data_IF_518138454041
#
_entry.id   IF_518138454041
#
_cell.length_a   1.000
_cell.length_b   1.000
_cell.length_c   1.000
_cell.angle_alpha   90.00
_cell.angle_beta   90.00
_cell.angle_gamma   90.00
#
_symmetry.space_group_name_H-M   'P 1'
#
loop_
_entity.id
_entity.type
_entity.pdbx_description
1 polymer ?
#
# COMPACT_ATOMS: atom_id res chain seq x y z
N UNK A 1 -15.43 -44.78 9.57
CA UNK A 1 -16.12 -43.68 9.14
C UNK A 1 -15.11 -42.83 7.89
N UNK A 2 -15.03 -42.81 6.84
CA UNK A 2 -14.28 -42.31 5.76
C UNK A 2 -14.90 -40.45 6.10
N UNK A 3 -14.06 -39.72 6.61
CA UNK A 3 -14.29 -38.08 6.72
C UNK A 3 -14.48 -37.73 4.83
N UNK A 4 -15.54 -37.39 4.89
CA UNK A 4 -16.52 -36.62 3.69
C UNK A 4 -15.39 -35.47 3.67
N UNK A 5 -14.59 -35.43 2.49
CA UNK A 5 -13.58 -33.86 2.45
C UNK A 5 -14.83 -32.74 2.08
N UNK A 6 -15.30 -32.26 2.55
CA UNK A 6 -16.28 -31.11 2.56
C UNK A 6 -15.50 -30.13 1.18
N UNK A 7 -15.32 -30.59 -0.16
CA UNK A 7 -15.16 -29.23 -1.46
C UNK A 7 -15.61 -28.35 -1.08
N UNK A 8 -15.24 -26.97 -0.13
CA UNK A 8 -14.72 -25.98 -0.32
C UNK A 8 -15.26 -25.18 -1.46
N UNK A 9 -16.31 -24.46 -1.85
CA UNK A 9 -16.10 -23.54 -2.87
C UNK A 9 -15.36 -22.94 -3.19
N UNK A 10 -14.86 -22.97 -3.79
CA UNK A 10 -13.40 -21.78 -4.13
C UNK A 10 -14.40 -20.69 -4.40
N UNK A 11 -14.06 -19.31 -4.88
CA UNK A 11 -14.43 -18.39 -5.07
C UNK A 11 -13.33 -17.37 -5.38
N UNK A 12 -13.74 -16.71 -6.77
CA UNK A 12 -12.78 -16.07 -7.03
C UNK A 12 -13.57 -13.98 -7.05
N UNK A 13 -12.63 -13.14 -5.91
CA UNK A 13 -12.96 -11.71 -6.35
C UNK A 13 -11.56 -11.03 -7.50
N UNK A 14 -12.32 -10.10 -7.72
CA UNK A 14 -11.13 -8.74 -8.62
C UNK A 14 -11.17 -7.88 -7.75
N UNK A 15 -9.79 -7.31 -7.50
CA UNK A 15 -9.49 -5.97 -6.59
C UNK A 15 -9.06 -5.53 -7.49
N UNK A 16 -9.54 -4.32 -7.45
CA UNK A 16 -8.79 -2.90 -8.54
C UNK A 16 -8.38 -1.63 -7.34
N UNK A 17 -6.89 -1.43 -7.96
CA UNK A 17 -6.34 -0.37 -7.04
C UNK A 17 -5.66 0.56 -8.04
N UNK A 18 -5.50 1.84 -7.75
CA UNK A 18 -4.94 2.49 -8.73
C UNK A 18 -3.97 3.54 -7.54
N UNK A 19 -2.86 3.73 -7.65
CA UNK A 19 -1.84 4.12 -6.61
C UNK A 19 -1.92 6.07 -7.07
N UNK A 20 -1.42 6.38 -5.73
CA UNK A 20 -1.37 7.98 -6.10
C UNK A 20 -0.06 8.29 -6.89
N UNK A 21 0.36 7.62 -8.06
CA UNK A 21 1.62 8.04 -8.66
C UNK A 21 0.61 7.98 -10.19
N UNK A 22 -0.77 7.43 -9.41
CA UNK A 22 -1.29 7.29 -11.19
C UNK A 22 -0.84 6.75 -12.36
N UNK A 23 0.44 5.99 -12.28
CA UNK A 23 0.93 5.47 -13.40
C UNK A 23 -0.07 4.26 -13.88
N UNK A 24 -0.76 3.53 -13.35
CA UNK A 24 -1.64 2.48 -14.20
C UNK A 24 -2.89 2.06 -12.89
N UNK A 25 -4.04 1.07 -13.94
CA UNK A 25 -4.82 0.65 -12.94
C UNK A 25 -4.37 -0.92 -12.62
N UNK A 26 -4.30 -1.46 -11.44
CA UNK A 26 -4.17 -2.63 -11.19
C UNK A 26 -5.28 -3.50 -10.81
N UNK A 27 -5.36 -4.38 -11.24
CA UNK A 27 -6.10 -5.77 -11.06
C UNK A 27 -5.74 -6.99 -10.81
N UNK A 28 -5.69 -7.28 -9.47
CA UNK A 28 -5.61 -8.74 -8.72
C UNK A 28 -6.67 -9.51 -8.62
N UNK A 29 -7.08 -10.90 -9.39
CA UNK A 29 -8.01 -11.83 -9.32
C UNK A 29 -7.62 -12.45 -8.02
N UNK A 30 -8.04 -13.20 -7.37
CA UNK A 30 -7.61 -13.95 -5.81
C UNK A 30 -8.36 -14.96 -5.79
N UNK A 31 -8.22 -16.01 -5.21
CA UNK A 31 -8.98 -17.31 -5.10
C UNK A 31 -8.91 -17.30 -4.03
N UNK A 32 -10.09 -17.30 -3.03
CA UNK A 32 -10.52 -17.38 -1.66
C UNK A 32 -10.96 -18.73 -1.58
N UNK A 33 -11.03 -19.82 -0.54
CA UNK A 33 -11.38 -20.70 -0.04
C UNK A 33 -10.89 -20.59 1.17
N UNK A 34 -11.36 -21.79 2.42
CA UNK A 34 -11.02 -22.16 3.49
C UNK A 34 -10.31 -23.32 3.70
N UNK A 35 -9.05 -22.77 4.58
CA UNK A 35 -8.43 -24.53 4.66
C UNK A 35 -8.21 -24.20 6.05
N UNK A 36 -8.86 -25.39 6.34
CA UNK A 36 -9.04 -26.05 7.80
C UNK A 36 -7.43 -27.00 8.23
N UNK A 37 -7.02 -25.98 9.58
CA UNK A 37 -5.67 -27.03 9.75
C UNK A 37 -5.72 -27.26 11.48
N UNK A 38 -5.49 -27.94 12.32
CA UNK A 38 -5.79 -28.39 13.42
C UNK A 38 -7.41 -27.74 14.24
N UNK A 39 -8.33 -27.42 13.30
CA UNK A 39 -9.34 -27.03 13.94
C UNK A 39 -9.91 -25.79 13.70
N UNK A 40 -8.96 -25.36 13.43
CA UNK A 40 -9.28 -23.45 13.06
C UNK A 40 -9.23 -23.53 11.45
N UNK A 41 -10.53 -22.86 11.03
CA UNK A 41 -10.42 -22.17 9.69
C UNK A 41 -10.03 -21.08 9.51
N UNK A 42 -9.00 -21.05 7.93
CA UNK A 42 -8.26 -19.84 8.04
C UNK A 42 -8.55 -19.58 6.50
N UNK A 43 -8.85 -18.42 5.91
CA UNK A 43 -9.05 -18.38 4.47
C UNK A 43 -7.87 -18.59 3.69
N UNK A 44 -7.82 -19.54 2.62
CA UNK A 44 -7.00 -19.78 2.30
C UNK A 44 -6.99 -18.74 0.43
N UNK A 45 -6.33 -17.97 0.36
CA UNK A 45 -5.68 -16.82 -0.13
C UNK A 45 -4.90 -16.91 -1.28
N UNK A 46 -5.25 -17.34 -2.57
CA UNK A 46 -4.07 -17.03 -3.56
C UNK A 46 -4.03 -16.25 -4.62
N UNK A 47 -2.98 -15.72 -5.08
CA UNK A 47 -3.22 -14.76 -6.22
C UNK A 47 -3.39 -15.88 -7.52
N UNK A 48 -4.52 -15.92 -7.88
CA UNK A 48 -4.76 -16.72 -8.85
C UNK A 48 -4.21 -15.75 -10.62
N UNK A 49 -4.18 -14.53 -10.41
CA UNK A 49 -3.83 -13.89 -11.60
C UNK A 49 -3.75 -11.84 -11.04
N UNK A 50 -2.37 -11.53 -12.08
CA UNK A 50 -2.11 -9.85 -11.36
C UNK A 50 -2.54 -9.32 -13.58
N UNK A 51 -2.69 -7.90 -13.40
CA UNK A 51 -3.00 -7.54 -14.36
C UNK A 51 -2.86 -6.13 -14.29
N UNK A 52 -1.90 -4.81 -14.95
CA UNK A 52 -2.13 -3.50 -14.99
C UNK A 52 -2.27 -3.57 -16.23
N UNK A 53 -2.75 -2.41 -16.09
CA UNK A 53 -2.62 -1.27 -17.11
C UNK A 53 -2.06 -0.08 -17.09
N UNK A 54 -1.59 0.59 -18.12
CA UNK A 54 -0.76 2.66 -17.91
C UNK A 54 -2.34 2.87 -18.19
N UNK A 55 -2.17 4.06 -17.03
CA UNK A 55 -3.79 5.24 -17.50
C UNK A 55 -3.47 5.99 -18.30
N UNK A 56 -4.59 6.14 -19.23
CA UNK A 56 -4.44 7.39 -20.62
C UNK A 56 -3.78 9.08 -20.14
N UNK A 57 -3.15 9.59 -20.04
CA UNK A 57 -2.62 10.81 -19.75
C UNK A 57 -3.25 11.88 -19.72
N UNK A 58 -4.54 11.87 -20.48
CA UNK A 58 -5.37 12.95 -20.21
C UNK A 58 -6.34 12.67 -19.08
N UNK A 59 -6.52 11.30 -18.86
CA UNK A 59 -7.17 10.91 -17.13
C UNK A 59 -6.32 10.99 -16.13
N UNK A 60 -5.17 10.30 -16.48
CA UNK A 60 -4.22 11.42 -15.41
C UNK A 60 -4.11 12.70 -14.76
N UNK A 61 -4.04 13.60 -15.94
CA UNK A 61 -4.36 15.06 -15.75
C UNK A 61 -5.65 15.53 -15.02
N UNK A 62 -6.74 14.75 -16.19
CA UNK A 62 -7.88 14.94 -15.24
C UNK A 62 -8.03 14.65 -13.63
N UNK A 63 -7.56 13.56 -13.12
CA UNK A 63 -7.57 13.12 -12.34
C UNK A 63 -6.83 14.09 -11.17
N UNK A 64 -5.73 14.36 -11.57
CA UNK A 64 -4.55 15.55 -10.86
C UNK A 64 -5.17 16.64 -10.55
N UNK A 65 -6.28 16.83 -11.56
CA UNK A 65 -6.25 18.47 -11.56
C UNK A 65 -7.98 18.63 -10.48
N UNK A 66 -8.19 17.61 -9.88
CA UNK A 66 -9.22 17.41 -8.68
C UNK A 66 -8.19 17.17 -7.03
N UNK A 67 -7.08 17.21 -7.31
CA UNK A 67 -6.02 17.19 -6.35
C UNK A 67 -5.99 18.89 -5.18
N UNK A 68 -6.64 19.33 -6.43
CA UNK A 68 -6.35 20.90 -5.38
C UNK A 68 -8.02 21.44 -5.84
N UNK A 69 -8.74 22.60 -4.87
CA UNK A 69 -9.92 23.16 -5.15
C UNK A 69 -10.01 23.89 -6.48
N UNK A 70 -11.16 23.89 -6.95
CA UNK A 70 -11.07 24.77 -8.10
C UNK A 70 -12.68 24.77 -8.69
N UNK A 71 -12.60 25.95 -9.48
CA UNK A 71 -14.07 26.40 -10.17
C UNK A 71 -15.01 25.14 -11.13
N UNK A 72 -16.00 24.71 -10.59
CA UNK A 72 -17.26 23.77 -11.24
C UNK A 72 -16.58 22.52 -10.65
N UNK A 73 -15.66 22.36 -9.43
CA UNK A 73 -15.22 20.80 -9.22
C UNK A 73 -16.06 19.92 -8.86
N UNK A 74 -16.98 20.13 -8.67
CA UNK A 74 -18.23 19.06 -8.30
C UNK A 74 -19.28 18.52 -9.72
N UNK A 75 -18.79 19.36 -10.78
CA UNK A 75 -19.36 19.20 -12.23
C UNK A 75 -18.15 18.17 -12.45
N UNK A 76 -17.25 18.44 -12.87
CA UNK A 76 -15.86 18.09 -13.51
C UNK A 76 -15.55 16.58 -12.72
N UNK A 77 -15.42 16.60 -11.47
CA UNK A 77 -15.19 15.55 -10.76
C UNK A 77 -16.36 14.24 -11.25
N UNK A 78 -17.84 14.43 -11.08
CA UNK A 78 -18.56 13.50 -11.92
C UNK A 78 -18.41 13.22 -13.18
N UNK A 79 -18.04 13.90 -14.34
CA UNK A 79 -17.23 13.34 -15.55
C UNK A 79 -16.07 12.44 -15.23
N UNK A 80 -15.30 12.70 -14.75
CA UNK A 80 -14.03 12.13 -14.32
C UNK A 80 -14.39 11.15 -13.69
N UNK A 81 -15.21 10.75 -12.27
CA UNK A 81 -15.81 9.77 -12.11
C UNK A 81 -16.31 8.59 -13.14
N UNK A 82 -16.76 9.12 -14.37
CA UNK A 82 -17.36 8.33 -15.42
C UNK A 82 -16.30 7.65 -16.12
N UNK A 83 -15.53 8.80 -16.54
CA UNK A 83 -14.20 8.07 -17.22
C UNK A 83 -13.68 6.99 -16.80
N UNK A 84 -13.13 7.26 -15.87
CA UNK A 84 -12.27 6.55 -14.97
C UNK A 84 -12.83 5.02 -14.64
N UNK A 85 -14.46 4.98 -13.84
CA UNK A 85 -14.95 3.71 -14.16
C UNK A 85 -15.12 3.28 -15.71
N UNK A 86 -14.97 3.87 -16.56
CA UNK A 86 -14.65 2.76 -17.71
C UNK A 86 -13.77 2.70 -18.24
N UNK A 87 -12.77 3.35 -17.40
CA UNK A 87 -11.26 2.22 -17.56
C UNK A 87 -11.51 1.00 -17.04
N UNK A 88 -11.55 1.42 -15.32
CA UNK A 88 -11.53 0.09 -14.52
C UNK A 88 -12.69 -1.07 -15.36
N UNK A 89 -13.43 -0.62 -15.42
CA UNK A 89 -14.43 -2.02 -16.00
C UNK A 89 -13.82 -2.49 -16.91
N UNK A 90 -13.30 -1.77 -17.95
CA UNK A 90 -12.54 -2.25 -19.02
C UNK A 90 -11.50 -3.26 -18.91
N UNK A 91 -10.25 -2.72 -18.12
CA UNK A 91 -8.84 -2.91 -17.29
C UNK A 91 -9.63 -4.56 -16.90
N UNK A 92 -10.53 -4.62 -15.62
CA UNK A 92 -11.20 -5.59 -15.79
C UNK A 92 -11.50 -6.87 -16.61
N UNK A 93 -12.45 -6.37 -17.34
CA UNK A 93 -12.72 -7.14 -18.71
C UNK A 93 -11.35 -7.95 -19.59
N UNK A 94 -10.37 -6.79 -19.90
CA UNK A 94 -9.31 -7.54 -20.66
C UNK A 94 -8.37 -8.66 -19.52
N UNK A 95 -8.61 -8.17 -18.06
CA UNK A 95 -7.69 -8.96 -17.26
C UNK A 95 -8.83 -10.31 -17.21
N UNK A 96 -9.84 -10.30 -17.18
CA UNK A 96 -10.67 -11.63 -17.48
C UNK A 96 -9.78 -12.60 -18.46
N UNK A 97 -10.17 -11.55 -19.79
CA UNK A 97 -10.26 -12.41 -21.14
C UNK A 97 -8.86 -12.62 -21.52
N UNK A 98 -7.74 -12.46 -21.11
CA UNK A 98 -6.42 -12.37 -21.31
C UNK A 98 -5.99 -13.61 -20.66
N UNK A 99 -6.55 -13.89 -19.19
CA UNK A 99 -6.58 -15.11 -18.55
C UNK A 99 -7.41 -16.51 -18.50
N UNK A 100 -8.79 -16.04 -19.75
CA UNK A 100 -9.48 -17.14 -20.01
C UNK A 100 -10.87 -17.28 -18.51
N UNK A 101 -10.82 -16.31 -17.99
CA UNK A 101 -11.95 -16.12 -16.44
C UNK A 101 -12.91 -15.84 -17.16
N UNK A 102 -14.68 -16.90 -17.30
CA UNK A 102 -15.49 -15.95 -17.05
C UNK A 102 -16.20 -15.35 -16.43
N UNK A 103 -16.79 -14.06 -16.38
CA UNK A 103 -17.30 -12.56 -16.12
C UNK A 103 -18.23 -13.71 -14.79
N UNK A 104 -19.02 -14.82 -14.98
CA UNK A 104 -19.38 -15.37 -13.96
C UNK A 104 -19.16 -16.10 -12.91
N UNK A 105 -17.50 -15.94 -12.97
CA UNK A 105 -16.72 -16.76 -12.33
C UNK A 105 -16.50 -16.18 -10.91
N UNK A 106 -16.61 -13.91 -11.03
CA UNK A 106 -16.37 -13.64 -10.10
C UNK A 106 -17.75 -13.42 -9.56
N UNK A 107 -17.29 -13.45 -8.17
CA UNK A 107 -18.08 -12.74 -6.96
C UNK A 107 -18.57 -11.76 -7.07
N UNK A 108 -17.71 -10.70 -6.81
CA UNK A 108 -17.67 -9.43 -6.83
C UNK A 108 -16.14 -8.66 -7.50
N UNK A 109 -16.04 -7.35 -7.73
CA UNK A 109 -15.13 -6.60 -7.59
C UNK A 109 -15.24 -6.13 -6.72
N UNK A 110 -13.78 -5.69 -5.90
CA UNK A 110 -13.35 -4.58 -4.81
C UNK A 110 -13.24 -3.33 -5.29
N UNK A 111 -13.16 -2.08 -6.06
CA UNK A 111 -12.70 -0.89 -6.22
C UNK A 111 -12.50 -0.09 -5.18
N UNK A 112 -10.99 0.01 -4.89
CA UNK A 112 -10.82 1.61 -4.61
C UNK A 112 -10.83 2.64 -4.74
N UNK A 113 -11.01 2.90 -5.80
CA UNK A 113 -11.14 4.33 -6.32
C UNK A 113 -10.06 5.21 -6.34
N UNK A 114 -10.29 6.55 -6.67
CA UNK A 114 -8.87 7.46 -6.51
C UNK A 114 -8.93 8.29 -5.92
N UNK A 115 -8.05 8.63 -4.43
CA UNK A 115 -8.35 9.99 -3.71
C UNK A 115 -8.63 10.52 -4.09
N UNK A 116 -9.14 11.67 -3.59
CA UNK A 116 -9.15 13.19 -4.33
C UNK A 116 -9.14 13.51 -3.12
N UNK A 117 -9.67 13.85 -2.16
CA UNK A 117 -9.48 14.15 -0.73
C UNK A 117 -9.42 13.16 0.67
N UNK A 118 -8.46 13.58 1.56
CA UNK A 118 -8.53 12.71 2.71
C UNK A 118 -8.72 13.54 3.99
N UNK A 119 -9.85 13.46 4.62
CA UNK A 119 -10.20 14.46 5.69
C UNK A 119 -10.53 13.43 6.76
N UNK A 120 -10.26 12.80 7.36
CA UNK A 120 -10.65 11.94 8.68
C UNK A 120 -11.00 12.70 9.75
N UNK A 121 -10.69 13.73 9.94
CA UNK A 121 -10.66 14.75 11.11
C UNK A 121 -12.00 15.41 10.76
N UNK A 122 -11.90 15.73 9.74
CA UNK A 122 -13.94 16.34 9.10
C UNK A 122 -14.47 15.02 8.99
N UNK A 123 -14.34 13.70 9.17
CA UNK A 123 -15.05 12.85 8.94
C UNK A 123 -15.19 11.95 7.75
N UNK A 124 -14.68 12.72 6.34
CA UNK A 124 -14.60 12.20 5.31
C UNK A 124 -13.69 11.46 3.98
N UNK A 125 -13.74 10.88 3.26
CA UNK A 125 -12.63 10.70 2.58
C UNK A 125 -13.71 10.46 1.05
N UNK A 126 -12.68 10.71 0.21
CA UNK A 126 -13.76 10.66 -1.48
C UNK A 126 -12.28 9.85 -2.03
N UNK A 127 -12.99 8.52 -2.81
CA UNK A 127 -12.56 8.22 -3.23
C UNK A 127 -13.15 8.24 -4.75
N UNK A 128 -12.68 8.67 -5.55
CA UNK A 128 -13.36 9.14 -6.91
C UNK A 128 -13.71 8.05 -7.62
N UNK A 129 -15.27 7.34 -8.20
CA UNK A 129 -15.47 6.39 -9.01
C UNK A 129 -16.85 6.26 -9.36
N UNK A 130 -17.94 5.65 -10.40
CA UNK A 130 -19.03 5.22 -10.34
C UNK A 130 -19.68 4.08 -10.14
N UNK A 131 -19.57 3.34 -9.00
CA UNK A 131 -19.89 1.74 -9.23
C UNK A 131 -21.07 1.12 -9.64
N UNK A 132 -22.26 1.71 -9.93
CA UNK A 132 -23.01 1.27 -10.61
C UNK A 132 -22.31 1.26 -12.01
N UNK A 133 -21.63 2.41 -12.85
CA UNK A 133 -21.35 2.38 -13.79
C UNK A 133 -20.21 0.76 -14.05
N UNK A 134 -19.48 0.66 -13.61
CA UNK A 134 -18.76 -0.33 -13.16
C UNK A 134 -19.55 -1.94 -13.41
N UNK A 135 -20.59 -2.12 -12.21
CA UNK A 135 -21.19 -2.92 -12.22
C UNK A 135 -22.37 -3.31 -13.78
N UNK A 136 -22.56 -2.25 -13.76
CA UNK A 136 -23.20 -2.07 -15.48
C UNK A 136 -22.47 -2.90 -16.95
N UNK A 137 -21.31 -1.98 -16.86
CA UNK A 137 -20.35 -2.31 -18.00
C UNK A 137 -19.96 -4.04 -17.87
N UNK A 138 -19.56 -4.44 -16.66
CA UNK A 138 -18.71 -5.63 -16.23
C UNK A 138 -20.22 -7.08 -16.60
N UNK A 139 -21.54 -6.20 -15.81
CA UNK A 139 -22.29 -7.38 -15.40
C UNK A 139 -21.87 -8.24 -14.05
N UNK A 140 -20.78 -7.48 -13.16
CA UNK A 140 -20.35 -8.04 -11.82
C UNK A 140 -20.33 -7.29 -10.84
N UNK A 141 -21.17 -7.39 -9.71
CA UNK A 141 -21.30 -6.87 -8.19
C UNK A 141 -19.64 -5.86 -7.79
N UNK A 142 -20.39 -4.88 -7.64
CA UNK A 142 -19.08 -3.83 -7.23
C UNK A 142 -18.93 -3.66 -5.93
N UNK A 143 -18.02 -4.17 -5.42
CA UNK A 143 -17.92 -3.36 -3.45
C UNK A 143 -17.03 -1.91 -3.66
N UNK A 144 -17.17 -1.14 -2.77
CA UNK A 144 -15.66 0.10 -3.00
C UNK A 144 -16.85 1.02 -2.34
N UNK A 145 -16.59 2.38 -1.78
CA UNK A 145 -16.30 2.67 -0.85
C UNK A 145 -15.55 2.45 0.97
N UNK A 146 -14.78 1.63 0.76
CA UNK A 146 -14.19 1.08 2.01
C UNK A 146 -13.72 1.86 3.40
N UNK A 147 -13.57 3.19 2.92
CA UNK A 147 -13.23 4.39 4.27
C UNK A 147 -13.98 4.84 4.97
N UNK A 148 -15.30 5.14 4.07
CA UNK A 148 -16.28 5.88 4.85
C UNK A 148 -16.44 5.46 6.74
N UNK A 149 -16.86 3.68 6.61
CA UNK A 149 -17.76 3.11 7.19
C UNK A 149 -16.61 3.09 8.82
N UNK A 150 -15.28 3.29 8.43
CA UNK A 150 -13.99 3.21 9.37
C UNK A 150 -14.15 4.53 9.85
N UNK A 151 -14.31 5.55 9.06
CA UNK A 151 -14.03 7.15 9.50
C UNK A 151 -15.44 7.12 10.15
N UNK A 152 -16.69 6.86 9.86
CA UNK A 152 -18.01 7.06 10.55
C UNK A 152 -17.76 6.38 11.93
N UNK A 153 -17.18 5.50 11.99
CA UNK A 153 -16.81 4.58 13.47
C UNK A 153 -15.35 5.54 14.26
N UNK A 154 -15.07 6.77 14.01
CA UNK A 154 -13.80 7.51 14.56
C UNK A 154 -12.13 7.07 13.87
N UNK A 155 -12.49 6.10 13.43
CA UNK A 155 -11.32 5.95 12.77
C UNK A 155 -10.71 7.27 11.32
N UNK A 156 -9.29 6.17 10.94
CA UNK A 156 -8.50 7.42 9.86
C UNK A 156 -8.96 7.11 8.17
N UNK A 157 -9.70 5.81 8.42
CA UNK A 157 -10.00 4.96 7.06
C UNK A 157 -9.08 4.83 6.62
N UNK A 158 -7.73 4.86 6.97
CA UNK A 158 -6.31 4.35 6.80
C UNK A 158 -5.43 4.18 7.25
N UNK A 159 -4.19 3.49 7.32
CA UNK A 159 -3.88 2.23 6.67
C UNK A 159 -5.21 1.01 6.14
N UNK A 160 -5.64 0.88 5.41
CA UNK A 160 -6.34 -0.50 5.48
C UNK A 160 -5.78 -2.06 4.82
N UNK A 161 -4.78 -1.75 4.38
CA UNK A 161 -3.54 -3.19 3.52
C UNK A 161 -3.26 -3.77 5.16
N UNK A 162 -2.86 -3.11 6.33
CA UNK A 162 -2.59 -3.86 7.48
C UNK A 162 -3.54 -5.07 7.63
N UNK A 163 -4.64 -4.95 7.65
CA UNK A 163 -5.88 -6.18 7.97
C UNK A 163 -5.41 -7.25 6.56
N UNK A 164 -5.46 -7.27 6.05
CA UNK A 164 -4.87 -7.95 4.45
C UNK A 164 -3.35 -8.12 4.84
N UNK A 165 -2.34 -7.68 5.55
CA UNK A 165 -0.87 -8.30 5.85
C UNK A 165 -0.97 -9.29 6.42
N UNK A 166 -2.10 -8.91 8.31
CA UNK A 166 -2.12 -9.96 9.20
C UNK A 166 -2.82 -11.24 8.18
N UNK A 167 -3.70 -11.21 7.55
CA UNK A 167 -4.31 -12.59 6.89
C UNK A 167 -3.41 -13.67 5.82
N UNK A 168 -2.82 -12.61 5.44
CA UNK A 168 -1.81 -13.63 4.49
C UNK A 168 -0.40 -13.86 4.91
N UNK A 169 -0.02 -13.11 5.78
CA UNK A 169 1.59 -13.26 6.11
C UNK A 169 1.63 -13.33 7.67
N UNK A 170 0.85 -13.43 8.71
CA UNK A 170 1.06 -13.58 10.09
C UNK A 170 0.87 -14.91 9.93
N UNK A 171 2.19 -15.43 11.04
CA UNK A 171 2.77 -16.60 11.10
C UNK A 171 2.82 -17.01 13.01
N UNK A 172 2.90 -18.13 12.90
CA UNK A 172 2.78 -18.46 14.67
C UNK A 172 4.21 -19.27 14.62
N UNK A 173 5.01 -19.31 13.87
CA UNK A 173 6.30 -19.67 14.08
C UNK A 173 7.39 -18.52 14.06
N UNK A 174 7.07 -17.43 13.50
CA UNK A 174 8.10 -15.91 13.75
C UNK A 174 7.20 -14.75 13.47
N UNK A 175 7.42 -14.04 14.21
CA UNK A 175 7.15 -12.61 14.00
C UNK A 175 7.58 -11.87 13.09
N UNK A 176 6.67 -11.75 12.22
CA UNK A 176 7.14 -10.74 10.74
C UNK A 176 6.72 -9.00 10.65
N UNK A 177 6.81 -8.04 10.06
CA UNK A 177 6.97 -7.28 9.83
C UNK A 177 6.66 -6.90 8.18
N UNK A 178 6.01 -6.32 7.84
CA UNK A 178 5.66 -5.72 6.34
C UNK A 178 5.82 -4.55 6.12
N UNK A 179 6.79 -4.13 5.19
CA UNK A 179 6.94 -2.73 4.69
C UNK A 179 6.39 -2.86 2.82
N UNK A 180 5.57 -1.64 2.96
CA UNK A 180 5.08 -1.22 1.51
C UNK A 180 5.96 -0.21 1.19
N UNK A 181 6.65 0.00 -0.14
CA UNK A 181 7.57 0.93 -0.35
C UNK A 181 6.97 1.68 -1.53
N UNK A 182 6.17 2.29 -1.30
CA UNK A 182 5.32 3.34 -2.59
C UNK A 182 6.22 4.78 -2.34
N UNK A 183 5.32 5.60 -3.27
CA UNK A 183 5.66 6.77 -2.81
C UNK A 183 6.45 7.11 -1.37
N UNK A 184 5.83 6.85 -0.15
CA UNK A 184 5.89 6.96 0.79
C UNK A 184 5.73 5.26 1.77
N UNK A 185 6.54 5.01 2.30
CA UNK A 185 6.67 3.68 2.95
C UNK A 185 5.78 4.07 4.51
N UNK A 186 5.38 2.54 4.10
CA UNK A 186 4.40 2.48 5.77
C UNK A 186 4.55 0.81 6.28
N UNK A 187 4.48 0.74 6.99
CA UNK A 187 4.75 -0.38 8.26
C UNK A 187 3.59 -1.28 8.87
N UNK A 188 3.45 -2.51 8.83
CA UNK A 188 2.71 -3.39 9.48
C UNK A 188 3.05 -4.15 10.04
N UNK A 189 3.25 -3.62 11.30
CA UNK A 189 3.77 -4.72 12.55
C UNK A 189 2.66 -5.57 12.99
N UNK A 190 2.80 -7.42 12.34
CA UNK A 190 2.34 -8.26 12.47
C UNK A 190 1.83 -8.65 14.20
N UNK A 191 1.80 -8.03 15.08
CA UNK A 191 1.75 -8.50 16.36
C UNK A 191 0.20 -8.89 16.66
N UNK A 192 -0.14 -8.51 17.88
CA UNK A 192 -1.90 -8.47 18.70
C UNK A 192 -1.64 -8.12 19.54
N UNK A 193 -2.48 -6.48 19.61
CA UNK A 193 -3.07 -5.83 18.09
C UNK A 193 -1.87 -5.67 16.94
N UNK A 194 -2.29 -5.59 16.08
CA UNK A 194 -1.38 -5.40 14.51
C UNK A 194 -1.17 -3.55 15.03
N UNK A 195 -0.36 -2.93 13.93
CA UNK A 195 -0.16 -1.85 14.10
C UNK A 195 -0.06 -1.61 12.79
N UNK A 196 -0.54 -0.07 12.08
CA UNK A 196 0.07 0.08 11.03
C UNK A 196 0.38 1.74 10.97
N UNK A 197 1.54 2.40 10.57
CA UNK A 197 1.69 3.79 10.31
C UNK A 197 2.69 4.02 9.03
N UNK A 198 2.72 4.96 8.84
CA UNK A 198 3.69 5.76 8.07
C UNK A 198 5.20 5.80 8.77
N UNK A 199 6.51 5.21 8.00
CA UNK A 199 7.53 5.37 8.32
C UNK A 199 8.51 6.48 7.73
N UNK A 200 8.26 7.18 6.77
CA UNK A 200 8.94 8.14 6.12
C UNK A 200 9.06 8.18 4.54
N UNK A 201 9.42 9.00 3.91
CA UNK A 201 9.51 8.67 2.31
C UNK A 201 9.76 7.47 1.87
N UNK A 202 9.23 6.93 0.71
CA UNK A 202 9.62 5.50 0.30
C UNK A 202 10.48 5.76 -0.77
N UNK A 203 9.75 5.82 -2.23
CA UNK A 203 10.85 5.92 -3.31
C UNK A 203 10.49 7.50 -3.97
N UNK A 204 9.46 8.24 -3.35
CA UNK A 204 8.73 9.69 -3.59
C UNK A 204 9.93 10.95 -4.06
N UNK A 205 10.91 11.13 -3.29
CA UNK A 205 11.84 11.81 -3.08
C UNK A 205 13.38 11.44 -4.07
N UNK A 206 13.36 9.58 -4.58
CA UNK A 206 14.15 9.19 -4.68
C UNK A 206 14.24 9.43 -6.64
N UNK A 207 12.49 9.06 -6.78
CA UNK A 207 12.34 9.31 -8.10
C UNK A 207 12.01 10.79 -8.82
N UNK A 208 11.91 11.91 -7.77
CA UNK A 208 11.91 13.25 -8.17
C UNK A 208 13.61 13.40 -8.10
N UNK A 209 14.35 13.02 -7.42
CA UNK A 209 15.75 13.21 -8.06
C UNK A 209 16.31 13.07 -8.92
N UNK A 210 15.70 11.83 -9.31
CA UNK A 210 16.85 11.05 -10.77
C UNK A 210 16.01 11.50 -11.89
N UNK A 211 14.28 12.10 -12.00
CA UNK A 211 13.56 12.44 -12.90
C UNK A 211 14.33 13.69 -13.10
N UNK A 212 14.75 14.51 -12.04
CA UNK A 212 15.39 16.01 -12.20
C UNK A 212 17.09 15.92 -12.80
N UNK A 213 17.61 14.69 -12.57
CA UNK A 213 19.22 14.56 -12.77
C UNK A 213 19.29 13.96 -13.98
N UNK A 214 18.24 12.98 -14.48
CA UNK A 214 18.46 11.88 -15.35
C UNK A 214 17.45 11.89 -16.35
N UNK A 215 16.46 12.46 -16.49
CA UNK A 215 15.22 12.52 -16.79
C UNK A 215 14.33 10.91 -16.77
N UNK A 216 15.11 9.99 -16.04
CA UNK A 216 13.90 8.80 -15.84
C UNK A 216 12.94 8.58 -14.96
N UNK A 217 11.73 8.18 -14.68
CA UNK A 217 10.77 8.15 -13.92
C UNK A 217 11.38 7.75 -12.14
N UNK A 218 12.11 6.48 -12.61
CA UNK A 218 12.46 6.07 -11.32
C UNK A 218 14.42 5.39 -11.23
N UNK A 219 14.73 4.91 -10.22
CA UNK A 219 16.06 4.40 -10.18
C UNK A 219 16.51 2.89 -10.13
N UNK A 220 16.38 2.43 -11.79
CA UNK A 220 16.01 1.10 -11.58
C UNK A 220 17.22 0.60 -11.25
N UNK A 221 16.32 -0.53 -10.22
CA UNK A 221 17.16 -1.04 -9.27
C UNK A 221 18.33 -0.81 -8.48
N UNK A 222 17.72 0.73 -8.31
CA UNK A 222 18.70 1.44 -7.31
C UNK A 222 20.22 1.96 -7.82
N UNK A 223 20.47 1.58 -9.20
CA UNK A 223 21.69 1.68 -9.95
C UNK A 223 22.12 3.07 -9.78
N UNK A 224 21.67 3.56 -9.92
CA UNK A 224 22.24 5.21 -9.89
C UNK A 224 22.74 5.51 -8.50
N UNK A 225 21.71 5.32 -7.50
CA UNK A 225 22.46 5.39 -6.40
C UNK A 225 23.68 4.86 -6.00
N UNK A 226 23.38 3.21 -6.36
CA UNK A 226 24.62 3.21 -5.83
C UNK A 226 26.05 3.18 -6.26
N UNK A 227 26.22 4.20 -7.48
CA UNK A 227 27.33 5.12 -8.12
C UNK A 227 27.53 6.14 -6.69
N UNK A 228 27.27 6.55 -6.14
CA UNK A 228 27.19 7.73 -5.36
C UNK A 228 27.85 7.07 -3.47
N UNK A 229 27.79 8.07 -2.82
CA UNK A 229 28.64 8.15 -1.50
C UNK A 229 27.39 8.79 -0.41
N UNK A 230 27.01 7.92 0.60
CA UNK A 230 26.32 8.39 1.64
C UNK A 230 26.83 9.26 2.37
N UNK A 231 26.32 10.58 1.92
CA UNK A 231 26.57 11.85 2.93
C UNK A 231 25.75 11.92 4.40
N UNK A 232 26.45 11.28 5.44
CA UNK A 232 25.93 11.18 6.74
C UNK A 232 25.41 12.42 7.13
N UNK A 233 26.04 13.82 7.05
CA UNK A 233 25.48 15.06 7.69
C UNK A 233 24.14 15.58 7.09
N UNK A 234 24.14 14.82 5.58
CA UNK A 234 22.61 15.18 5.17
C UNK A 234 21.76 14.50 5.51
N UNK A 235 21.74 13.04 5.38
CA UNK A 235 21.14 12.08 5.97
C UNK A 235 20.45 12.47 7.78
N UNK A 236 21.50 12.58 8.75
CA UNK A 236 21.23 13.49 9.82
C UNK A 236 20.17 14.58 9.73
N UNK A 237 20.61 15.74 8.74
CA UNK A 237 19.87 16.55 9.18
C UNK A 237 18.40 16.67 8.27
N UNK A 238 18.44 15.67 7.46
CA UNK A 238 16.91 15.05 7.52
C UNK A 238 16.28 14.59 8.17
N UNK A 239 17.01 13.27 8.82
CA UNK A 239 16.16 12.07 9.96
C UNK A 239 15.67 13.38 11.41
N UNK A 240 16.28 14.08 11.19
CA UNK A 240 15.54 15.40 12.33
C UNK A 240 14.77 16.14 11.99
N UNK A 241 14.06 16.01 10.89
CA UNK A 241 12.58 17.04 10.67
C UNK A 241 11.66 15.88 11.97
N UNK A 242 10.99 16.77 12.20
CA UNK A 242 10.14 16.69 13.42
C UNK A 242 9.15 15.43 13.06
N UNK A 243 8.62 15.31 11.49
CA UNK A 243 7.93 14.01 11.62
C UNK A 243 8.48 12.52 11.73
N UNK A 244 10.01 12.40 12.28
CA UNK A 244 10.47 11.11 12.30
C UNK A 244 10.04 11.09 14.04
N UNK A 245 9.78 12.23 14.95
CA UNK A 245 10.16 12.06 16.09
C UNK A 245 8.90 11.91 16.71
N UNK A 246 7.49 12.06 15.91
CA UNK A 246 6.33 11.81 16.20
C UNK A 246 5.71 10.47 16.84
N UNK A 247 5.16 10.60 17.74
CA UNK A 247 4.42 8.92 18.18
C UNK A 247 3.56 8.36 16.97
N UNK A 248 3.69 7.45 16.83
CA UNK A 248 2.34 6.26 15.97
C UNK A 248 1.09 6.67 16.60
N UNK A 249 -0.27 6.48 16.22
CA UNK A 249 -0.13 6.31 14.26
C UNK A 249 -0.11 8.06 13.79
N UNK A 250 0.94 7.77 12.82
CA UNK A 250 1.21 8.96 12.06
C UNK A 250 0.62 8.54 10.31
N UNK A 251 0.84 9.31 10.27
CA UNK A 251 0.35 9.29 8.72
C UNK A 251 1.34 10.69 8.14
N UNK A 252 1.39 10.50 6.52
CA UNK A 252 2.21 11.56 5.61
C UNK A 252 2.39 11.11 4.22
N UNK A 253 2.12 12.30 3.60
CA UNK A 253 2.57 12.19 1.82
C UNK A 253 3.39 13.28 1.28
N UNK A 254 2.90 13.62 0.58
CA UNK A 254 3.66 14.34 -0.61
C UNK A 254 3.25 16.03 -0.35
N UNK A 255 2.63 16.24 0.32
CA UNK A 255 2.51 17.23 1.22
C UNK A 255 3.33 17.63 2.38
N UNK A 256 4.20 17.07 2.53
CA UNK A 256 5.67 17.10 3.70
C UNK A 256 6.54 16.41 3.08
N UNK A 257 6.38 15.84 2.49
CA UNK A 257 8.10 14.92 1.92
C UNK A 257 8.33 15.76 -0.04
N UNK A 258 8.15 16.82 0.06
CA UNK A 258 7.95 17.32 -1.24
C UNK A 258 9.36 17.97 -1.70
N UNK A 259 9.58 17.83 -3.36
CA UNK A 259 10.63 18.63 -3.68
C UNK A 259 10.69 19.77 -3.32
N UNK A 260 10.31 20.72 -2.33
CA UNK A 260 10.79 21.87 -1.60
C UNK A 260 11.22 21.44 -0.27
N UNK A 261 10.86 20.06 0.53
CA UNK A 261 11.32 19.99 1.56
C UNK A 261 12.59 19.18 0.96
N UNK A 262 13.43 18.58 -0.07
CA UNK A 262 14.41 18.39 0.04
C UNK A 262 15.45 19.64 -0.80
N UNK A 263 14.74 20.92 -1.27
CA UNK A 263 15.80 21.88 -1.79
C UNK A 263 15.84 22.90 -0.65
N UNK A 264 14.92 22.63 0.52
CA UNK A 264 15.50 23.31 1.84
C UNK A 264 16.41 23.05 2.34
N UNK A 265 17.10 22.02 2.27
CA UNK A 265 17.92 21.14 2.93
C UNK A 265 19.27 21.27 1.90
N UNK A 266 19.49 21.11 0.57
CA UNK A 266 20.32 21.17 -0.41
C UNK A 266 20.76 22.67 -0.40
N UNK A 267 19.83 23.61 -0.12
CA UNK A 267 20.13 25.29 -0.22
C UNK A 267 21.09 25.12 0.94
N UNK A 268 21.29 24.80 1.67
CA UNK A 268 21.96 25.38 2.88
C UNK A 268 23.51 24.74 2.46
N UNK A 269 24.28 25.95 2.55
CA UNK A 269 25.87 26.37 1.98
C UNK A 269 26.24 25.26 2.46
N UNK A 270 26.30 23.85 3.72
CA UNK A 270 26.97 23.34 3.27
C UNK A 270 26.56 22.03 2.63
N UNK A 271 25.77 22.15 2.02
CA UNK A 271 25.25 21.13 1.23
C UNK A 271 25.11 20.77 -0.12
N UNK A 272 25.40 22.29 -0.54
CA UNK A 272 25.09 23.12 -2.00
C UNK A 272 25.86 22.55 -3.02
N UNK A 273 27.27 21.79 -2.44
CA UNK A 273 28.42 21.20 -3.35
C UNK A 273 27.86 19.87 -3.87
N UNK A 274 26.84 19.43 -3.30
CA UNK A 274 27.10 18.06 -3.48
C UNK A 274 26.72 17.36 -4.74
N UNK A 275 27.05 16.16 -5.12
CA UNK A 275 27.08 15.45 -6.35
C UNK A 275 25.52 14.65 -6.47
N UNK A 276 24.97 14.82 -7.85
CA UNK A 276 23.79 14.61 -7.84
C UNK A 276 23.89 12.68 -7.06
N UNK A 277 24.79 12.05 -7.64
CA UNK A 277 24.32 10.70 -7.35
C UNK A 277 24.73 10.73 -5.83
N UNK A 278 25.37 11.37 -4.77
CA UNK A 278 25.48 11.03 -4.03
C UNK A 278 24.75 11.52 -2.33
N UNK A 279 23.49 12.30 -3.38
CA UNK A 279 22.45 13.15 -2.73
C UNK A 279 21.08 11.59 -3.35
N UNK A 280 21.18 11.45 -4.60
CA UNK A 280 20.42 9.81 -4.56
C UNK A 280 20.78 8.90 -3.44
N UNK A 281 22.01 8.58 -3.29
CA UNK A 281 22.34 6.99 -2.54
C UNK A 281 21.99 7.70 -0.88
N UNK A 282 21.65 9.47 -0.85
CA UNK A 282 21.80 9.73 1.02
C UNK A 282 20.14 9.75 0.76
N UNK A 283 19.26 9.95 -0.33
CA UNK A 283 17.59 9.63 0.05
C UNK A 283 17.92 7.49 0.41
N UNK A 284 18.00 7.10 -0.99
CA UNK A 284 18.38 5.72 -0.44
C UNK A 284 18.33 5.38 0.93
N UNK A 285 19.79 5.94 1.49
CA UNK A 285 19.64 5.66 2.91
C UNK A 285 18.71 6.17 3.59
N UNK A 286 18.09 7.41 3.60
CA UNK A 286 17.30 8.08 4.28
C UNK A 286 15.73 6.88 4.76
N UNK A 287 15.52 6.61 3.39
CA UNK A 287 14.49 5.38 3.52
C UNK A 287 14.78 3.94 4.15
N UNK A 288 16.02 3.48 3.94
CA UNK A 288 16.70 2.28 4.56
C UNK A 288 16.37 2.56 6.38
N UNK A 289 17.10 4.01 6.57
CA UNK A 289 16.81 3.73 7.94
C UNK A 289 15.97 4.53 8.74
N UNK A 290 15.31 5.41 8.26
CA UNK A 290 13.56 5.09 8.44
C UNK A 290 13.06 3.93 8.69
N UNK A 291 12.85 2.80 8.38
CA UNK A 291 12.09 1.99 8.16
C UNK A 291 13.03 0.68 9.09
N UNK A 292 14.57 1.00 9.61
CA UNK A 292 15.16 0.47 10.53
C UNK A 292 14.83 0.98 12.29
N UNK A 293 14.75 2.26 11.95
CA UNK A 293 14.24 2.91 13.02
C UNK A 293 13.26 2.41 13.84
N UNK A 294 12.12 2.87 12.77
CA UNK A 294 10.64 1.90 13.10
C UNK A 294 10.97 0.45 13.55
N UNK A 295 11.26 -0.52 13.21
CA UNK A 295 11.69 -1.24 13.72
C UNK A 295 12.24 -1.84 15.11
N UNK A 296 12.97 -0.96 15.60
CA UNK A 296 13.78 -0.58 16.68
C UNK A 296 12.61 -0.30 17.48
N UNK A 297 12.25 0.93 17.11
CA UNK A 297 11.21 1.04 18.02
C UNK A 297 10.29 0.56 18.62
N UNK A 298 9.59 -0.40 17.55
CA UNK A 298 8.16 -1.33 17.95
C UNK A 298 9.64 -2.80 18.47
N UNK A 299 10.12 -2.78 18.56
CA UNK A 299 11.12 -4.19 19.46
C UNK A 299 10.92 -3.34 21.09
N UNK A 300 11.27 -2.07 21.13
CA UNK A 300 11.75 -1.55 22.44
C UNK A 300 10.06 -1.56 23.04
N UNK A 301 9.14 -1.37 22.19
CA UNK A 301 7.97 -0.89 22.90
C UNK A 301 7.28 -2.63 23.20
N UNK A 302 5.83 -2.20 24.10
CA UNK A 302 5.50 -3.11 24.19
C UNK A 302 3.88 -3.27 23.94
N UNK A 303 3.57 -4.50 23.25
CA UNK A 303 2.68 -4.16 22.13
C UNK A 303 1.74 -5.61 22.44
N UNK A 304 0.24 -5.01 22.96
CA UNK A 304 -0.22 -6.55 23.16
C UNK A 304 0.27 -7.39 24.66
N UNK A 305 0.97 -5.86 25.73
CA UNK A 305 1.58 -6.76 27.21
C UNK A 305 2.87 -7.49 27.25
N UNK A 306 3.34 -7.21 25.86
CA UNK A 306 4.33 -8.11 25.21
C UNK A 306 5.25 -7.32 24.45
N UNK A 307 6.95 -7.47 24.95
CA UNK A 307 7.76 -7.16 23.94
C UNK A 307 7.97 -8.24 22.83
N UNK A 308 8.13 -7.68 21.58
CA UNK A 308 8.70 -8.96 20.49
C UNK A 308 9.52 -8.84 19.29
N UNK A 309 10.44 -9.29 19.25
CA UNK A 309 11.76 -9.08 17.99
C UNK A 309 10.95 -9.28 16.50
N UNK A 310 11.55 -8.50 15.68
CA UNK A 310 11.22 -8.82 14.45
C UNK A 310 12.06 -10.16 14.01
N UNK A 311 11.20 -11.42 13.32
CA UNK A 311 12.07 -12.24 12.69
C UNK A 311 12.51 -12.18 11.36
N UNK A 312 11.64 -11.29 10.41
CA UNK A 312 11.61 -11.16 9.43
C UNK A 312 10.89 -9.87 8.83
N UNK A 313 11.52 -9.35 8.16
CA UNK A 313 10.99 -8.45 7.17
C UNK A 313 10.35 -8.79 5.70
N UNK A 314 9.10 -8.39 5.61
CA UNK A 314 8.95 -8.49 4.23
C UNK A 314 8.44 -7.26 3.79
N UNK A 315 8.70 -7.54 2.06
CA UNK A 315 8.90 -5.67 1.86
C UNK A 315 7.65 -5.83 0.43
N UNK A 316 7.04 -5.36 0.38
CA UNK A 316 6.59 -4.93 -0.90
C UNK A 316 6.09 -4.12 -1.65
N UNK A 317 5.25 -3.69 -2.67
CA UNK A 317 6.01 -2.27 -3.64
C UNK A 317 6.47 -2.06 -4.32
N UNK A 318 6.44 -0.55 -5.00
CA UNK A 318 7.49 -0.91 -6.13
C UNK A 318 8.83 -0.75 -5.42
N UNK A 319 9.39 -0.19 -4.48
CA UNK A 319 10.47 -0.66 -3.55
C UNK A 319 11.12 -1.72 -3.19
N UNK A 320 10.27 -3.09 -3.26
CA UNK A 320 10.96 -3.96 -3.07
C UNK A 320 11.93 -4.89 -4.35
N UNK A 321 11.41 -3.81 -5.67
CA UNK A 321 12.43 -4.33 -7.12
C UNK A 321 13.61 -3.79 -6.84
N UNK A 322 13.93 -2.91 -5.57
CA UNK A 322 15.08 -2.04 -5.88
C UNK A 322 16.10 -2.88 -4.86
N UNK A 323 16.67 -3.85 -5.58
CA UNK A 323 18.11 -4.66 -4.45
C UNK A 323 18.55 -3.80 -4.15
N UNK A 324 19.50 -2.30 -4.63
CA UNK A 324 20.27 -1.77 -3.38
C UNK A 324 19.50 -1.14 -2.38
N UNK A 325 18.19 -0.74 -2.34
CA UNK A 325 17.38 -0.54 -1.01
C UNK A 325 17.21 -1.54 -0.43
N UNK A 326 16.91 -2.66 -0.33
CA UNK A 326 16.76 -3.81 -0.11
C UNK A 326 18.17 -4.13 0.61
N UNK A 327 19.36 -3.92 0.07
CA UNK A 327 20.44 -4.03 0.63
C UNK A 327 20.63 -3.31 2.03
N UNK A 328 20.41 -2.18 1.61
CA UNK A 328 20.61 -0.87 2.66
C UNK A 328 19.45 -1.28 4.00
N UNK A 329 18.26 -1.79 3.70
CA UNK A 329 17.80 -1.82 4.45
C UNK A 329 18.40 -2.98 5.45
N UNK A 330 18.58 -4.12 5.23
CA UNK A 330 19.51 -5.24 5.59
C UNK A 330 20.76 -4.39 6.88
N UNK A 331 21.57 -3.80 6.13
CA UNK A 331 23.14 -3.38 6.76
C UNK A 331 22.56 -2.09 8.07
N UNK A 332 21.08 -1.70 7.78
CA UNK A 332 20.74 -0.56 8.65
C UNK A 332 20.19 -1.30 9.45
N UNK A 333 19.31 -1.99 9.69
CA UNK A 333 18.96 -2.62 10.58
C UNK A 333 19.70 -4.29 11.24
N UNK A 334 21.00 -4.60 10.51
CA UNK A 334 22.15 -5.10 11.55
C UNK A 334 22.79 -4.33 11.92
N UNK A 335 22.84 -2.45 11.52
CA UNK A 335 23.57 -2.06 12.49
C UNK A 335 23.07 -1.57 13.58
N UNK A 336 21.58 -1.38 13.97
CA UNK A 336 20.45 -0.86 14.71
C UNK A 336 20.44 -1.74 15.58
N UNK A 337 19.95 -3.17 15.35
CA UNK A 337 19.77 -4.16 16.13
C UNK A 337 20.55 -5.08 16.51
N UNK A 338 21.77 -4.59 15.90
CA UNK A 338 23.00 -5.40 16.51
C UNK A 338 22.69 -7.32 15.89
N UNK A 339 22.30 -7.55 15.08
CA UNK A 339 21.97 -8.44 14.76
C UNK A 339 20.83 -8.69 13.22
N UNK A 340 21.14 -9.53 12.40
CA UNK A 340 20.35 -9.83 11.25
C UNK A 340 19.32 -10.27 11.45
N UNK A 341 18.47 -10.31 10.36
CA UNK A 341 17.12 -10.55 10.20
C UNK A 341 17.11 -10.25 8.62
N UNK A 342 16.11 -11.82 8.17
CA UNK A 342 15.77 -11.67 6.58
C UNK A 342 14.87 -10.50 6.39
N UNK A 343 15.50 -9.99 4.92
CA UNK A 343 14.57 -9.00 5.23
C UNK A 343 14.57 -9.52 2.96
N UNK A 344 12.98 -9.13 2.78
CA UNK A 344 12.74 -10.25 1.65
C UNK A 344 11.95 -9.88 1.24
N UNK A 345 11.43 -9.37 -0.35
CA UNK A 345 10.24 -9.62 -0.50
C UNK A 345 8.84 -10.53 -0.35
N UNK A 346 8.10 -9.72 -0.30
CA UNK A 346 6.32 -10.64 -0.49
C UNK A 346 6.51 -12.23 -1.15
N UNK A 347 7.19 -12.01 -2.57
CA UNK A 347 7.60 -13.16 -3.72
C UNK A 347 8.15 -14.51 -2.54
N UNK A 348 8.79 -14.25 -1.38
CA UNK A 348 9.25 -15.68 -0.81
C UNK A 348 8.32 -16.19 -0.50
N UNK A 349 7.16 -15.38 -0.20
CA UNK A 349 5.45 -16.11 0.26
C UNK A 349 4.60 -16.34 -0.56
N UNK A 350 5.00 -16.27 -1.88
CA UNK A 350 4.14 -16.78 -2.89
C UNK A 350 3.03 -15.05 -3.91
N UNK A 351 3.62 -14.06 -3.16
CA UNK A 351 2.78 -13.27 -3.49
C UNK A 351 3.82 -12.12 -4.28
N UNK A 352 3.05 -11.63 -5.11
CA UNK A 352 4.06 -10.36 -6.07
C UNK A 352 3.87 -8.69 -5.31
N UNK A 353 5.22 -8.48 -5.05
CA UNK A 353 5.40 -7.21 -4.32
C UNK A 353 3.99 -6.18 -4.90
N UNK A 354 3.84 -5.92 -5.94
CA UNK A 354 3.26 -5.36 -6.76
C UNK A 354 1.64 -5.43 -6.87
N UNK A 355 1.21 -6.59 -6.47
CA UNK A 355 -0.14 -6.96 -6.59
C UNK A 355 -0.61 -7.33 -4.80
N UNK A 356 -0.13 -6.77 -3.92
CA UNK A 356 -0.97 -6.74 -2.77
C UNK A 356 -1.78 -5.94 -2.18
N UNK A 357 -1.42 -4.32 -2.94
CA UNK A 357 -2.97 -3.13 -2.74
C UNK A 357 -4.01 -3.76 -3.34
N UNK A 358 -4.11 -4.25 -4.87
CA UNK A 358 -5.11 -4.51 -5.23
C UNK A 358 -5.03 -5.96 -4.93
N UNK A 359 -4.71 -7.07 -4.42
CA UNK A 359 -5.45 -8.33 -3.65
C UNK A 359 -6.06 -7.97 -2.36
N UNK A 360 -5.87 -6.97 -1.81
CA UNK A 360 -6.69 -6.12 -0.37
C UNK A 360 -7.68 -6.38 -0.55
N UNK A 361 -7.85 -4.84 -1.45
CA UNK A 361 -9.01 -4.54 -2.22
C UNK A 361 -10.13 -6.08 -2.85
N UNK A 362 -9.33 -7.14 -3.17
CA UNK A 362 -10.43 -8.23 -3.82
C UNK A 362 -10.72 -8.91 -2.45
N UNK A 363 -9.88 -8.93 -1.31
CA UNK A 363 -10.19 -9.40 -0.10
C UNK A 363 -10.94 -8.64 0.29
N UNK A 364 -11.11 -7.72 0.98
CA UNK A 364 -12.38 -6.49 1.37
C UNK A 364 -13.41 -6.84 0.60
N UNK A 365 -13.66 -6.93 -0.75
CA UNK A 365 -14.73 -7.52 -0.92
C UNK A 365 -15.40 -8.27 -0.98
N UNK A 366 -15.18 -9.87 -1.19
CA UNK A 366 -15.23 -11.15 -0.19
C UNK A 366 -15.70 -10.34 1.58
N UNK A 367 -15.21 -10.12 2.21
CA UNK A 367 -15.47 -9.73 3.89
C UNK A 367 -16.84 -8.98 4.09
N UNK A 368 -16.92 -7.95 2.83
CA UNK A 368 -18.26 -7.14 2.65
C UNK A 368 -19.39 -8.31 2.33
N UNK A 369 -19.00 -8.82 1.66
CA UNK A 369 -20.22 -9.63 1.09
C UNK A 369 -20.65 -10.88 1.90
N UNK A 370 -19.06 -11.42 2.56
CA UNK A 370 -19.65 -12.29 3.85
C UNK A 370 -20.15 -11.67 5.00
N UNK A 371 -20.65 -10.26 5.26
CA UNK A 371 -20.68 -9.91 6.23
C UNK A 371 -19.95 -9.35 7.22
N UNK A 372 -18.28 -9.78 7.22
CA UNK A 372 -17.27 -9.55 8.26
C UNK A 372 -16.30 -8.62 8.05
N UNK A 373 -15.56 -8.01 9.44
CA UNK A 373 -14.79 -6.88 9.24
C UNK A 373 -13.97 -6.89 8.38
N UNK A 374 -13.95 -5.92 7.99
CA UNK A 374 -12.16 -5.40 6.86
C UNK A 374 -11.37 -4.37 7.47
N UNK A 375 -11.52 -3.89 9.01
CA UNK A 375 -10.77 -2.78 9.23
C UNK A 375 -10.05 -3.40 10.74
N UNK A 376 -8.97 -2.64 11.02
CA UNK A 376 -8.40 -3.11 12.26
C UNK A 376 -8.00 -1.99 12.95
N UNK A 377 -8.77 -2.17 14.36
CA UNK A 377 -8.87 -0.53 14.91
C UNK A 377 -7.82 0.10 15.12
N UNK A 378 -6.53 -0.56 16.15
CA UNK A 378 -5.37 -0.42 16.65
C UNK A 378 -4.41 0.23 15.45
N UNK A 379 -4.97 0.01 14.13
CA UNK A 379 -4.10 0.68 12.55
C UNK A 379 -4.97 1.97 12.54
N UNK A 380 -6.38 1.94 12.51
CA UNK A 380 -6.96 3.31 12.12
C UNK A 380 -7.35 4.00 13.41
N UNK A 381 -7.47 3.76 14.47
CA UNK A 381 -8.35 4.29 15.47
C UNK A 381 -9.69 4.45 15.77
N UNK A 382 -10.42 3.76 14.99
CA UNK A 382 -11.62 3.19 14.87
C UNK A 382 -12.31 2.45 16.12
N UNK A 383 -13.54 2.77 16.82
CA UNK A 383 -13.65 2.67 18.03
C UNK A 383 -14.32 1.21 18.19
N UNK A 384 -14.13 0.29 16.85
CA UNK A 384 -14.10 -1.42 16.92
C UNK A 384 -14.53 -1.49 15.51
N UNK A 385 -14.11 -3.03 15.34
CA UNK A 385 -14.46 -3.28 13.69
C UNK A 385 -15.57 -3.64 13.75
N UNK A 386 -15.56 -3.16 11.70
CA UNK A 386 -16.65 -2.73 11.23
C UNK A 386 -16.67 -3.59 9.66
N UNK A 387 -17.78 -4.15 9.33
CA UNK A 387 -17.55 -4.41 7.79
C UNK A 387 -17.69 -2.66 6.90
N UNK A 388 -16.84 -3.33 6.19
CA UNK A 388 -16.16 -2.09 4.92
C UNK A 388 -16.86 -2.42 3.77
N UNK A 389 -17.01 -0.73 3.42
CA UNK A 389 -17.80 -1.07 1.59
C UNK A 389 -19.33 -0.52 1.38
N UNK A 390 -19.35 -0.61 0.31
CA UNK A 390 -20.91 -0.43 -0.32
C UNK A 390 -21.29 -1.49 -1.03
N UNK A 391 -21.97 -1.86 -1.55
CA UNK A 391 -22.25 -3.32 -2.25
C UNK A 391 -23.18 -2.48 -3.24
N UNK A 392 -23.10 -2.46 -4.75
CA UNK A 392 -23.98 -2.31 -5.59
C UNK A 392 -23.87 -3.56 -6.60
N UNK A 393 -25.37 -4.15 -6.94
CA UNK A 393 -25.40 -5.00 -7.44
C UNK A 393 -24.96 -5.31 -8.87
N UNK A 394 -24.75 -6.18 -9.56
CA UNK A 394 -25.01 -6.24 -11.08
C UNK A 394 -25.83 -5.31 -11.67
#
# INVERSE_FOLDING_TARGET
MVAGTVSEKKRYFAGVMTGTSLDGIDVAIVEIGSQVTLGHVRPALELAHFFSRPMDRSLVDALMSLQSPSENELHRAALIANSFSDSIARTVLEALTSHGIPRRAIDAIGVHGQTVRHQPQLGYSIQLNTPARIAEITGITVVSDFRSRDIAAGGQGAPLVPAFHQAIFQSESEHRAVINIGGIANISWLAQPTLGYDTGPGNLLMDYWIRRHQGHDYDNNGLWASTGNLHMPLLHAMLSDPFFSVEPPRSTGRDLFSENWLNNFLSQARFANLQAHDVQATLLHLTARSIALEIQRLERSVVGGKKRQCDRLLVCGGGARNGHLLEAIRHQLAAILERAIPVESTEFLGWDPQVIEAAAFAWLASRTLDGLTGNTPSVTGAIGERVLGTITPA
#
